data_IF_924971885671
#
_entry.id   IF_924971885671
#
_cell.length_a   1.000
_cell.length_b   1.000
_cell.length_c   1.000
_cell.angle_alpha   90.00
_cell.angle_beta   90.00
_cell.angle_gamma   90.00
#
_symmetry.space_group_name_H-M   'P 1'
#
loop_
_entity.id
_entity.type
_entity.pdbx_description
1 polymer ?
#
# COMPACT_ATOMS: atom_id res chain seq x y z
N UNK A 1 -11.30 -6.26 -8.26
CA UNK A 1 -10.12 -5.43 -7.59
C UNK A 1 -9.17 -6.73 -7.26
N UNK A 2 -7.74 -6.85 -7.55
CA UNK A 2 -7.09 -7.50 -7.24
C UNK A 2 -5.62 -7.37 -6.08
N UNK A 3 -6.11 -8.39 -5.49
CA UNK A 3 -5.05 -8.24 -3.94
C UNK A 3 -3.36 -8.75 -4.49
N UNK A 4 -2.42 -8.24 -3.58
CA UNK A 4 -1.20 -8.48 -3.87
C UNK A 4 -0.75 -10.08 -4.07
N UNK A 5 -1.77 -10.78 -3.03
CA UNK A 5 -2.10 -12.46 -3.45
C UNK A 5 -1.94 -12.60 -4.68
N UNK A 6 -3.13 -12.10 -5.51
CA UNK A 6 -3.67 -12.57 -6.29
C UNK A 6 -2.83 -12.44 -7.56
N UNK A 7 -2.09 -11.18 -7.73
CA UNK A 7 -1.36 -10.78 -8.49
C UNK A 7 0.05 -12.50 -8.74
N UNK A 8 0.67 -12.75 -7.36
CA UNK A 8 1.58 -13.33 -7.28
C UNK A 8 1.25 -14.91 -7.48
N UNK A 9 -0.73 -15.43 -7.32
CA UNK A 9 -1.15 -16.09 -8.15
C UNK A 9 -1.55 -16.42 -9.19
N UNK A 10 -1.46 -15.55 -9.77
CA UNK A 10 -1.60 -15.08 -11.35
C UNK A 10 0.26 -15.94 -11.99
N UNK A 11 0.99 -14.75 -11.48
CA UNK A 11 2.33 -15.18 -11.99
C UNK A 11 2.72 -16.12 -11.74
N UNK A 12 2.80 -16.71 -10.30
CA UNK A 12 2.84 -18.60 -10.27
C UNK A 12 2.25 -19.17 -11.10
N UNK A 13 0.99 -19.19 -11.79
CA UNK A 13 0.62 -20.42 -12.00
C UNK A 13 0.88 -20.02 -14.02
N UNK A 14 1.22 -18.76 -14.35
CA UNK A 14 2.03 -18.58 -15.78
C UNK A 14 3.49 -19.54 -15.53
N UNK A 15 4.33 -19.24 -14.88
CA UNK A 15 4.92 -19.99 -14.70
C UNK A 15 5.44 -21.53 -14.57
N UNK A 16 4.27 -22.06 -13.92
CA UNK A 16 3.93 -23.36 -13.91
C UNK A 16 3.43 -24.13 -15.31
N UNK A 17 3.19 -22.91 -16.05
CA UNK A 17 2.44 -23.65 -17.16
C UNK A 17 4.05 -23.44 -18.05
N UNK A 18 4.40 -22.25 -17.90
CA UNK A 18 5.60 -22.50 -18.81
C UNK A 18 7.11 -23.59 -18.63
N UNK A 19 6.19 -24.30 -17.53
CA UNK A 19 7.07 -25.91 -17.38
C UNK A 19 8.06 -25.43 -15.76
N UNK A 20 7.66 -24.04 -15.23
CA UNK A 20 8.40 -24.31 -13.97
C UNK A 20 7.76 -24.58 -12.88
N UNK A 21 7.59 -26.04 -12.58
CA UNK A 21 6.52 -26.22 -11.63
C UNK A 21 6.78 -25.63 -10.08
N UNK A 22 7.80 -25.64 -9.64
CA UNK A 22 8.07 -25.91 -8.27
C UNK A 22 8.73 -24.75 -7.60
N UNK A 23 8.64 -23.71 -8.70
CA UNK A 23 8.85 -22.21 -8.69
C UNK A 23 8.36 -21.53 -7.35
N UNK A 24 9.43 -20.69 -6.46
CA UNK A 24 9.11 -19.80 -5.67
C UNK A 24 8.25 -18.47 -5.93
N UNK A 25 6.86 -17.65 -5.71
CA UNK A 25 7.08 -16.33 -5.90
C UNK A 25 6.24 -16.17 -4.78
N UNK A 26 6.86 -14.78 -4.36
CA UNK A 26 6.11 -13.79 -3.46
C UNK A 26 6.25 -12.21 -3.66
N UNK A 27 5.47 -11.31 -2.64
CA UNK A 27 6.04 -9.94 -2.88
C UNK A 27 6.28 -9.92 -1.96
N UNK A 28 7.53 -8.61 -2.05
CA UNK A 28 7.74 -7.45 -1.03
C UNK A 28 6.78 -6.38 -0.57
N UNK A 29 5.86 -6.42 0.43
CA UNK A 29 5.08 -5.51 0.68
C UNK A 29 3.79 -5.63 -0.55
N UNK A 30 2.68 -5.63 0.82
CA UNK A 30 0.97 -5.45 -0.05
C UNK A 30 0.84 -4.13 -0.23
N UNK A 31 0.09 -3.92 -1.08
CA UNK A 31 -0.74 -2.82 -1.55
C UNK A 31 -2.41 -3.27 -1.17
N UNK A 32 -2.79 -2.22 -1.17
CA UNK A 32 -4.24 -2.56 -0.02
C UNK A 32 -4.88 -2.84 -2.06
N UNK A 33 -6.24 -3.45 -2.14
CA UNK A 33 -6.80 -3.25 -3.15
C UNK A 33 -7.60 -2.66 -4.24
N UNK A 34 -7.35 -1.22 -3.41
CA UNK A 34 -7.97 -0.14 -4.13
C UNK A 34 -6.69 0.92 -4.81
N UNK A 35 -5.35 0.47 -4.02
CA UNK A 35 -4.12 1.10 -4.19
C UNK A 35 -3.55 0.51 -5.77
N UNK A 36 -2.75 1.52 -6.28
CA UNK A 36 -2.09 1.24 -7.69
C UNK A 36 -0.60 1.23 -7.08
N UNK A 37 0.27 1.09 -8.55
CA UNK A 37 1.79 1.30 -8.70
C UNK A 37 2.79 0.19 -8.46
N UNK A 38 3.77 0.28 -8.10
CA UNK A 38 4.67 -0.76 -8.10
C UNK A 38 4.22 -1.77 -6.70
N UNK A 39 4.19 -3.02 -7.32
CA UNK A 39 4.56 -4.05 -6.40
C UNK A 39 5.34 -5.13 -6.85
N UNK A 40 6.26 -5.10 -6.02
CA UNK A 40 7.66 -6.12 -5.96
C UNK A 40 7.31 -7.39 -6.31
N UNK A 41 7.53 -8.24 -6.90
CA UNK A 41 7.49 -9.66 -7.14
C UNK A 41 8.43 -10.49 -7.26
N UNK A 42 8.74 -11.13 -6.37
CA UNK A 42 10.13 -12.04 -6.43
C UNK A 42 10.00 -13.38 -6.64
N UNK A 43 10.86 -13.63 -7.50
CA UNK A 43 10.63 -15.31 -8.55
C UNK A 43 11.76 -15.98 -8.00
N UNK A 44 11.72 -17.18 -7.75
CA UNK A 44 12.64 -18.56 -7.47
C UNK A 44 13.43 -17.54 -6.33
N UNK A 45 15.08 -17.37 -6.40
CA UNK A 45 15.79 -16.89 -5.72
C UNK A 45 15.61 -15.96 -5.03
N UNK A 46 14.86 -14.87 -5.61
CA UNK A 46 14.86 -13.58 -5.36
C UNK A 46 14.10 -13.60 -4.28
N UNK A 47 13.21 -14.64 -4.08
CA UNK A 47 12.23 -14.50 -2.79
C UNK A 47 13.00 -14.56 -1.77
N UNK A 48 14.32 -15.05 -1.02
CA UNK A 48 14.85 -14.76 -0.04
C UNK A 48 15.33 -13.39 0.31
N UNK A 49 14.82 -12.64 -0.25
CA UNK A 49 15.25 -11.06 -0.46
C UNK A 49 14.11 -10.41 -0.06
N UNK A 50 12.93 -11.18 0.36
CA UNK A 50 11.60 -10.39 0.27
C UNK A 50 11.62 -9.50 1.54
N UNK A 51 11.79 -10.02 2.70
CA UNK A 51 12.42 -9.35 4.11
C UNK A 51 13.31 -8.02 3.88
N UNK A 52 14.28 -7.91 2.91
CA UNK A 52 14.92 -6.94 2.77
C UNK A 52 14.24 -6.00 2.15
N UNK A 53 14.02 -6.20 0.81
CA UNK A 53 13.27 -5.45 0.03
C UNK A 53 12.22 -4.86 0.58
N UNK A 54 11.20 -5.18 1.35
CA UNK A 54 10.43 -5.01 2.47
C UNK A 54 10.56 -3.98 3.74
N UNK A 55 12.05 -4.51 3.60
CA UNK A 55 12.42 -3.30 4.88
C UNK A 55 12.40 -1.71 4.74
N UNK A 56 12.95 -1.53 3.26
CA UNK A 56 13.07 -0.26 2.46
C UNK A 56 12.23 0.67 2.63
N UNK A 57 12.45 1.76 2.34
CA UNK A 57 11.80 2.84 2.21
C UNK A 57 10.68 2.95 1.10
N UNK A 58 9.43 3.72 1.82
CA UNK A 58 8.35 3.69 0.31
C UNK A 58 7.86 4.94 -0.26
N UNK A 59 7.46 5.71 -1.30
CA UNK A 59 7.15 6.74 -1.45
C UNK A 59 5.68 6.72 -2.02
N UNK A 60 4.58 7.27 -2.22
CA UNK A 60 2.92 6.98 -2.53
C UNK A 60 2.84 8.96 -2.53
N UNK A 61 1.71 8.86 -3.53
CA UNK A 61 0.96 10.09 -4.12
C UNK A 61 -0.11 9.34 -3.35
N UNK A 62 -1.37 10.52 -2.54
CA UNK A 62 -2.71 10.05 -2.41
C UNK A 62 -3.29 11.26 -2.33
N UNK A 63 -4.56 10.99 -2.87
CA UNK A 63 -5.38 12.02 -2.47
C UNK A 63 -6.72 11.26 -1.12
N UNK A 64 -6.48 13.09 -0.61
CA UNK A 64 -7.00 12.32 0.95
C UNK A 64 -8.41 13.59 0.85
N UNK A 65 -9.86 13.08 1.34
CA UNK A 65 -10.83 13.52 1.32
C UNK A 65 -10.72 14.08 2.23
N UNK A 66 -11.11 15.36 2.68
CA UNK A 66 -11.53 15.94 4.00
C UNK A 66 -13.09 16.40 4.14
N UNK A 67 -13.27 16.16 5.33
CA UNK A 67 -14.38 16.37 6.24
C UNK A 67 -15.30 15.22 6.22
N UNK A 68 -14.50 13.92 5.70
CA UNK A 68 -15.33 12.85 5.86
C UNK A 68 -14.76 12.16 6.44
N UNK A 69 -15.23 10.71 6.98
CA UNK A 69 -14.40 9.65 7.49
C UNK A 69 -15.50 8.04 6.99
N UNK A 70 -14.30 6.99 6.85
CA UNK A 70 -15.00 5.87 6.60
C UNK A 70 -14.46 4.90 7.58
N UNK A 71 -15.06 3.75 7.99
CA UNK A 71 -14.50 2.63 9.05
C UNK A 71 -13.63 2.13 8.55
N UNK A 72 -12.58 1.93 7.41
CA UNK A 72 -11.82 1.21 6.33
C UNK A 72 -10.30 2.37 6.34
N UNK A 73 -10.94 4.56 6.44
CA UNK A 73 -10.34 5.01 6.26
C UNK A 73 -9.83 4.92 4.37
N UNK A 74 -10.39 4.64 3.98
CA UNK A 74 -10.48 4.96 2.42
C UNK A 74 -12.08 4.18 1.87
N UNK A 75 -12.09 3.91 0.62
CA UNK A 75 -13.10 3.86 -0.31
C UNK A 75 -13.84 2.21 -0.33
N UNK A 76 -12.98 1.78 0.57
CA UNK A 76 -13.61 0.26 0.97
C UNK A 76 -15.05 0.30 1.64
N UNK A 77 -15.07 1.33 2.62
CA UNK A 77 -16.80 1.15 3.20
C UNK A 77 -17.06 2.71 2.76
N UNK A 78 -18.34 3.13 2.92
CA UNK A 78 -19.42 4.07 2.38
C UNK A 78 -19.24 4.88 4.03
N UNK A 79 -18.71 6.56 3.64
CA UNK A 79 -18.96 7.36 4.58
C UNK A 79 -19.63 6.98 5.92
N UNK A 80 -19.38 7.13 7.12
CA UNK A 80 -19.58 6.85 8.38
C UNK A 80 -19.99 8.37 9.15
N UNK A 81 -19.07 9.02 9.30
CA UNK A 81 -19.71 10.58 9.94
C UNK A 81 -18.92 11.91 8.76
N UNK A 82 -19.93 12.86 8.79
CA UNK A 82 -18.97 14.17 7.85
C UNK A 82 -18.78 15.07 9.09
N UNK A 83 -17.63 16.35 8.60
CA UNK A 83 -17.40 17.06 9.21
C UNK A 83 -16.91 18.41 8.76
N UNK A 84 -17.41 19.46 9.57
CA UNK A 84 -16.95 21.30 9.18
C UNK A 84 -15.34 20.80 8.83
N UNK A 85 -15.65 21.62 7.28
CA UNK A 85 -14.25 21.99 6.61
C UNK A 85 -14.22 23.44 6.12
N UNK A 86 -14.71 24.32 6.53
CA UNK A 86 -14.77 26.03 6.08
C UNK A 86 -13.89 26.41 6.58
N UNK A 87 -12.93 26.11 8.18
CA UNK A 87 -12.22 26.68 8.76
C UNK A 87 -10.38 25.71 8.31
N UNK A 88 -11.07 24.86 7.43
CA UNK A 88 -9.39 24.70 6.63
C UNK A 88 -8.69 25.13 5.73
N UNK A 89 -7.85 26.22 5.98
CA UNK A 89 -6.76 26.61 4.71
C UNK A 89 -5.85 25.97 4.40
N UNK A 90 -5.12 26.29 3.45
CA UNK A 90 -3.61 25.93 2.80
C UNK A 90 -2.71 25.48 4.00
N UNK A 91 -2.42 26.81 4.66
CA UNK A 91 -1.62 27.34 5.78
C UNK A 91 -1.91 26.24 6.53
N UNK A 92 -2.97 25.82 6.78
CA UNK A 92 -3.84 24.76 7.81
C UNK A 92 -3.01 23.44 7.63
N UNK A 93 -3.28 22.79 6.94
CA UNK A 93 -3.29 21.65 5.77
C UNK A 93 -1.52 21.81 5.94
N UNK A 94 -0.78 22.84 5.28
CA UNK A 94 0.87 22.72 5.57
C UNK A 94 1.53 22.54 7.03
N UNK A 95 1.01 22.93 8.07
CA UNK A 95 0.96 22.86 9.24
C UNK A 95 0.97 21.49 10.02
N UNK A 96 -0.42 21.08 9.44
CA UNK A 96 -0.50 19.96 10.15
C UNK A 96 -0.08 18.58 9.23
N UNK A 97 0.58 18.86 7.71
CA UNK A 97 1.68 18.02 7.47
C UNK A 97 2.92 18.11 8.16
N UNK A 98 3.64 18.99 7.98
CA UNK A 98 4.71 19.46 8.99
C UNK A 98 4.38 18.92 10.15
N UNK A 99 3.59 18.86 11.40
CA UNK A 99 3.07 18.26 12.55
C UNK A 99 3.71 16.44 12.27
N UNK A 100 3.38 15.86 11.29
CA UNK A 100 2.79 14.78 11.30
C UNK A 100 4.31 14.04 10.95
N UNK A 101 4.94 14.69 10.38
CA UNK A 101 6.82 14.74 9.48
C UNK A 101 7.42 14.41 10.75
N UNK A 102 8.59 13.24 10.51
CA UNK A 102 9.23 12.46 11.59
C UNK A 102 8.88 11.39 12.54
N UNK A 103 9.13 10.94 13.38
CA UNK A 103 9.18 10.00 14.07
C UNK A 103 8.07 9.71 14.91
N UNK A 104 7.41 8.56 14.88
CA UNK A 104 5.99 8.62 15.54
C UNK A 104 5.49 7.31 15.58
N UNK A 105 4.54 6.95 16.62
CA UNK A 105 3.70 5.80 16.85
C UNK A 105 2.54 6.06 15.90
N UNK A 106 2.15 5.00 15.13
CA UNK A 106 0.96 4.99 14.59
C UNK A 106 0.28 3.69 14.94
N UNK A 107 -0.91 4.14 15.02
CA UNK A 107 -2.82 2.88 15.00
C UNK A 107 -2.34 2.33 13.85
N UNK A 108 -2.18 1.38 13.27
CA UNK A 108 -2.57 0.59 12.30
C UNK A 108 -4.21 0.34 11.78
N UNK A 109 -4.97 0.50 10.66
CA UNK A 109 -5.91 0.31 10.66
C UNK A 109 -6.46 -0.59 11.08
N UNK A 110 -8.15 -1.04 11.34
CA UNK A 110 -8.79 -2.32 11.52
C UNK A 110 -8.71 -3.23 10.97
N UNK A 111 -8.93 -2.37 9.47
CA UNK A 111 -9.05 -3.51 8.32
C UNK A 111 -7.70 -3.56 7.57
N UNK A 112 -6.74 -4.41 8.34
CA UNK A 112 -5.38 -4.54 7.85
C UNK A 112 -5.13 -5.96 7.71
N UNK A 113 -3.85 -5.94 7.53
CA UNK A 113 -3.60 -7.56 6.94
C UNK A 113 -2.53 -7.82 7.84
N UNK A 114 -2.55 -7.06 9.02
CA UNK A 114 -1.39 -7.43 10.42
C UNK A 114 -2.11 -8.38 11.58
N UNK A 115 -1.41 -9.64 11.71
CA UNK A 115 -2.20 -10.59 12.81
C UNK A 115 -1.83 -9.78 14.07
N UNK A 116 -2.98 -10.49 14.78
CA UNK A 116 -3.39 -10.57 16.20
C UNK A 116 -3.35 -11.92 16.21
N UNK A 117 -2.14 -12.28 17.50
CA UNK A 117 -2.83 -13.99 18.20
C UNK A 117 -2.85 -14.67 17.31
N UNK A 118 -2.63 -15.09 15.68
CA UNK A 118 -2.82 -15.46 14.12
C UNK A 118 -3.76 -15.14 13.62
N UNK A 119 -4.37 -14.62 14.38
CA UNK A 119 -5.47 -13.88 12.81
C UNK A 119 -5.54 -12.87 12.54
N UNK A 120 -5.94 -12.61 11.25
CA UNK A 120 -5.57 -11.56 10.69
C UNK A 120 -6.39 -10.13 11.45
N UNK A 121 -6.29 -9.13 11.74
CA UNK A 121 -7.19 -7.84 11.79
C UNK A 121 -8.58 -7.85 11.18
N UNK A 122 -8.70 -7.66 9.55
CA UNK A 122 -9.34 -7.62 9.07
C UNK A 122 -10.48 -8.49 9.41
N UNK A 123 -10.14 -10.19 9.50
CA UNK A 123 -10.73 -11.07 9.58
C UNK A 123 -11.59 -10.86 10.86
N UNK A 124 -11.06 -10.30 12.29
CA UNK A 124 -11.27 -9.89 13.16
C UNK A 124 -12.59 -9.00 13.01
N UNK A 125 -11.97 -7.94 12.61
CA UNK A 125 -12.88 -6.85 12.21
C UNK A 125 -13.99 -6.94 11.65
N UNK A 126 -14.73 -8.03 10.44
CA UNK A 126 -15.55 -8.33 9.83
C UNK A 126 -16.29 -9.12 10.97
N UNK A 127 -15.33 -9.95 12.01
CA UNK A 127 -16.44 -10.33 12.56
C UNK A 127 -17.20 -9.85 14.13
N UNK A 128 -17.19 -8.38 14.34
CA UNK A 128 -17.56 -7.51 15.01
C UNK A 128 -16.35 -7.81 17.11
N UNK A 129 -15.15 -8.29 16.32
CA UNK A 129 -14.71 -8.18 17.31
C UNK A 129 -13.72 -6.77 17.81
N UNK A 130 -13.63 -6.40 19.24
CA UNK A 130 -13.11 -5.34 19.43
C UNK A 130 -11.57 -5.89 19.59
N UNK A 131 -10.51 -5.14 18.79
CA UNK A 131 -9.60 -5.52 18.83
C UNK A 131 -8.41 -4.59 19.14
N UNK A 132 -7.78 -4.74 20.17
CA UNK A 132 -6.79 -3.65 20.23
C UNK A 132 -5.22 -3.67 19.80
N UNK A 133 -5.55 -2.50 18.81
CA UNK A 133 -4.23 -2.50 18.29
C UNK A 133 -2.45 -1.98 18.45
N UNK A 134 -2.12 -2.75 18.16
CA UNK A 134 -0.27 -1.95 18.79
C UNK A 134 -0.38 -1.41 18.16
N UNK A 135 -0.03 0.29 18.25
CA UNK A 135 1.13 1.00 17.93
C UNK A 135 2.15 0.52 17.78
N UNK A 136 2.75 1.32 16.33
CA UNK A 136 4.04 0.59 15.75
C UNK A 136 4.88 1.55 15.23
N UNK A 137 6.17 2.00 15.76
CA UNK A 137 6.84 2.63 15.75
C UNK A 137 7.17 3.25 14.04
N UNK A 138 7.06 4.28 13.29
CA UNK A 138 6.61 4.54 12.06
C UNK A 138 8.25 5.73 12.32
N UNK A 139 8.43 6.35 10.85
CA UNK A 139 9.03 7.53 10.22
C UNK A 139 8.18 7.78 9.04
N UNK A 140 8.08 9.09 9.19
CA UNK A 140 7.74 9.84 8.03
C UNK A 140 8.77 10.71 7.34
N UNK A 141 9.29 10.43 6.41
CA UNK A 141 10.41 11.35 5.77
C UNK A 141 10.43 12.11 5.70
N UNK A 142 8.97 12.37 4.69
CA UNK A 142 8.64 13.61 3.85
C UNK A 142 7.11 13.37 3.89
N UNK A 143 6.29 14.58 3.86
CA UNK A 143 4.94 14.67 4.22
C UNK A 143 5.18 15.94 3.09
N UNK A 144 4.43 16.05 1.86
CA UNK A 144 4.40 17.54 1.09
C UNK A 144 3.09 17.50 0.64
N UNK A 145 2.23 18.50 0.59
CA UNK A 145 1.28 19.05 0.27
C UNK A 145 1.60 19.37 -1.87
N UNK A 146 1.14 18.57 -2.41
CA UNK A 146 1.05 18.49 -4.04
C UNK A 146 0.16 19.43 -4.30
N UNK A 147 -1.06 19.34 -4.05
CA UNK A 147 -2.69 19.80 -4.68
C UNK A 147 -3.51 20.42 -3.44
N UNK A 148 -4.22 21.53 -3.19
CA UNK A 148 -5.07 21.91 -2.60
C UNK A 148 -6.46 22.11 -3.41
N UNK A 149 -7.31 21.59 -2.93
CA UNK A 149 -8.44 21.61 -3.82
C UNK A 149 -9.66 21.23 -3.17
N UNK A 150 -9.97 21.98 -1.97
CA UNK A 150 -10.90 21.86 -0.88
C UNK A 150 -12.49 21.43 -1.40
N UNK A 151 -12.84 20.24 -1.01
CA UNK A 151 -12.43 19.40 0.24
C UNK A 151 -11.25 18.21 0.13
N UNK A 152 -10.33 18.15 -1.83
CA UNK A 152 -9.55 17.21 -1.95
C UNK A 152 -8.31 18.17 -1.72
N UNK A 153 -7.36 17.10 -0.79
CA UNK A 153 -6.03 17.44 -1.29
C UNK A 153 -5.01 16.61 -1.56
N UNK A 154 -4.12 16.95 -2.56
CA UNK A 154 -3.13 16.16 -2.91
C UNK A 154 -1.99 15.83 -2.24
N UNK A 155 -1.05 14.79 -1.64
CA UNK A 155 0.02 14.58 -0.78
C UNK A 155 1.05 13.53 -1.19
N UNK A 156 2.57 13.75 -1.09
CA UNK A 156 3.37 12.65 -1.38
C UNK A 156 3.95 12.45 0.16
N UNK A 157 4.27 11.43 -0.09
CA UNK A 157 4.52 10.63 1.42
C UNK A 157 5.82 10.04 1.20
N UNK A 158 7.03 10.22 1.77
CA UNK A 158 8.05 9.30 1.57
C UNK A 158 7.97 8.68 3.14
N UNK A 159 8.83 7.75 3.39
CA UNK A 159 7.86 6.49 4.63
C UNK A 159 8.96 5.08 5.13
N UNK A 160 8.94 4.79 6.16
CA UNK A 160 9.31 3.67 6.34
C UNK A 160 8.77 2.49 6.45
N UNK A 161 9.07 1.42 6.54
CA UNK A 161 7.91 0.12 6.45
C UNK A 161 7.46 0.17 7.48
N UNK A 162 6.04 -0.18 7.22
CA UNK A 162 4.74 -0.59 8.10
C UNK A 162 4.30 0.73 8.64
N UNK A 163 4.49 1.90 7.98
CA UNK A 163 3.43 2.67 7.44
C UNK A 163 2.15 2.71 6.83
N UNK A 164 1.15 3.29 7.31
CA UNK A 164 -0.18 2.89 6.66
C UNK A 164 -0.58 4.20 6.29
N UNK A 165 -0.79 4.30 4.72
CA UNK A 165 -1.50 5.76 4.34
C UNK A 165 -2.56 5.99 4.80
N UNK A 166 -3.51 4.83 4.77
CA UNK A 166 -5.14 4.98 5.01
C UNK A 166 -5.08 5.98 7.25
N UNK A 167 -4.24 4.99 7.64
CA UNK A 167 -3.78 5.95 9.11
C UNK A 167 -3.69 7.41 8.91
N UNK A 168 -2.49 7.55 8.07
CA UNK A 168 -1.90 8.71 7.90
C UNK A 168 -3.28 10.12 7.54
N UNK A 169 -4.25 9.21 6.90
CA UNK A 169 -4.89 10.43 6.33
C UNK A 169 -6.17 10.62 7.50
N UNK A 170 -6.95 9.81 8.35
CA UNK A 170 -7.24 10.25 9.44
C UNK A 170 -6.62 10.86 10.35
N UNK A 171 -4.93 10.97 10.26
CA UNK A 171 -4.72 11.64 11.73
C UNK A 171 -4.30 12.87 10.78
N UNK A 172 -4.23 13.23 9.29
CA UNK A 172 -4.04 14.69 8.98
C UNK A 172 -5.55 15.31 9.44
N UNK A 173 -6.85 14.36 9.29
CA UNK A 173 -8.32 14.99 9.70
C UNK A 173 -8.42 15.41 10.78
N UNK A 174 -7.68 14.66 12.03
CA UNK A 174 -7.86 14.72 13.30
C UNK A 174 -6.73 15.75 13.73
N UNK A 175 -5.81 15.89 13.26
CA UNK A 175 -4.59 17.11 13.36
C UNK A 175 -5.43 18.85 12.98
N UNK A 176 -6.48 18.37 11.72
CA UNK A 176 -7.16 19.92 11.16
C UNK A 176 -8.79 19.78 11.88
N UNK A 177 -8.90 19.14 12.84
CA UNK A 177 -9.93 19.27 13.98
C UNK A 177 -11.10 18.81 12.93
N UNK A 178 -10.89 18.07 11.99
CA UNK A 178 -11.84 17.21 10.75
C UNK A 178 -11.78 15.50 10.97
N UNK A 179 -12.76 15.38 9.73
CA UNK A 179 -12.39 14.13 9.48
C UNK A 179 -11.61 13.80 8.23
N UNK A 180 -11.20 12.88 7.75
CA UNK A 180 -10.09 12.50 6.52
C UNK A 180 -10.56 10.97 6.33
N UNK A 181 -10.24 10.68 5.04
CA UNK A 181 -10.05 9.43 4.31
C UNK A 181 -9.84 9.69 3.04
N UNK A 182 -9.06 8.44 2.29
CA UNK A 182 -8.07 8.10 0.98
C UNK A 182 -9.19 8.00 0.63
N UNK A 183 -8.93 9.07 -1.25
CA UNK A 183 -9.99 8.52 -2.17
C UNK A 183 -8.91 7.46 -3.06
N UNK A 184 -7.85 8.20 -3.67
CA UNK A 184 -6.85 7.35 -4.32
C UNK A 184 -5.63 7.19 -3.32
N UNK A 185 -4.86 6.04 -3.69
CA UNK A 185 -3.70 5.88 -3.88
C UNK A 185 -2.72 5.49 -4.06
N UNK A 186 -1.24 5.75 -4.73
CA UNK A 186 -0.46 5.20 -5.72
C UNK A 186 1.04 5.17 -5.27
N UNK A 187 1.49 3.73 -4.84
CA UNK A 187 2.89 3.71 -4.70
C UNK A 187 3.88 3.96 -6.14
N UNK A 188 4.71 4.78 -5.62
CA UNK A 188 5.25 5.58 -6.84
C UNK A 188 6.87 4.87 -6.41
N UNK A 189 6.98 4.38 -5.82
CA UNK A 189 8.52 3.63 -5.49
C UNK A 189 8.43 2.81 -3.99
N UNK A 190 9.34 2.34 -4.46
CA UNK A 190 9.48 0.90 -3.31
C UNK A 190 11.25 0.83 -3.62
N UNK A 191 11.98 0.46 -2.02
CA UNK A 191 13.47 1.16 -1.83
C UNK A 191 13.71 1.48 -3.39
N UNK A 192 14.47 0.98 -4.43
CA UNK A 192 15.06 1.21 -5.66
C UNK A 192 14.38 1.43 -6.70
N UNK A 193 12.93 0.66 -6.86
CA UNK A 193 12.18 0.58 -7.77
C UNK A 193 11.09 1.40 -7.81
N UNK A 194 10.92 1.83 -9.22
CA UNK A 194 9.95 3.01 -9.57
C UNK A 194 8.48 2.30 -10.56
N UNK A 195 7.76 3.15 -10.37
CA UNK A 195 6.16 2.42 -10.84
C UNK A 195 6.32 2.93 -11.92
N UNK A 196 7.48 3.90 -12.43
CA UNK A 196 7.35 4.40 -14.03
C UNK A 196 8.36 3.04 -15.06
N UNK A 197 8.70 2.36 -14.16
CA UNK A 197 9.81 1.59 -14.42
C UNK A 197 9.01 -0.10 -14.53
N UNK A 198 8.07 -0.11 -13.97
CA UNK A 198 7.56 -1.30 -13.40
C UNK A 198 6.34 -1.57 -14.80
N UNK A 199 6.38 -3.10 -15.13
CA UNK A 199 5.69 -3.33 -15.87
C UNK A 199 4.64 -3.46 -15.82
N UNK A 200 3.03 -3.29 -16.81
CA UNK A 200 1.80 -3.81 -16.12
C UNK A 200 2.04 -4.87 -16.51
N UNK A 201 1.01 -5.46 -15.66
CA UNK A 201 0.65 -6.80 -15.02
C UNK A 201 -0.03 -7.66 -16.20
N UNK A 202 -0.40 -6.98 -17.02
CA UNK A 202 -1.20 -7.53 -18.66
C UNK A 202 0.01 -7.67 -19.62
N UNK A 203 1.06 -6.49 -19.43
CA UNK A 203 1.96 -6.94 -20.95
C UNK A 203 3.46 -7.91 -20.10
N UNK A 204 3.08 -7.64 -18.73
CA UNK A 204 4.18 -8.94 -18.15
C UNK A 204 3.74 -10.28 -18.23
N UNK A 205 2.85 -10.69 -18.91
CA UNK A 205 1.81 -11.97 -19.12
C UNK A 205 2.12 -12.47 -20.10
N UNK A 206 1.34 -11.66 -21.18
CA UNK A 206 2.28 -11.53 -22.55
C UNK A 206 3.14 -12.09 -22.66
N UNK A 207 4.30 -11.58 -22.10
CA UNK A 207 5.68 -11.79 -22.22
C UNK A 207 6.00 -13.18 -21.74
N UNK A 208 5.67 -13.73 -20.68
CA UNK A 208 6.02 -14.99 -20.24
C UNK A 208 5.49 -16.19 -21.05
N UNK A 209 3.65 -15.82 -21.76
CA UNK A 209 3.45 -16.87 -22.94
C UNK A 209 3.97 -16.91 -23.74
N UNK A 210 4.55 -15.65 -24.43
CA UNK A 210 5.75 -15.94 -25.52
C UNK A 210 7.19 -16.12 -25.88
N UNK A 211 7.27 -16.59 -23.70
CA UNK A 211 8.43 -17.38 -23.72
C UNK A 211 7.59 -18.98 -23.70
N UNK A 212 6.61 -19.46 -23.25
CA UNK A 212 6.12 -20.40 -23.12
C UNK A 212 6.17 -20.91 -24.85
N UNK A 213 5.46 -20.23 -25.68
CA UNK A 213 5.82 -20.81 -26.62
C UNK A 213 6.90 -21.34 -27.61
N UNK A 214 7.69 -20.18 -27.57
CA UNK A 214 9.45 -20.01 -27.84
C UNK A 214 10.53 -22.07 -27.27
N UNK A 215 9.82 -22.51 -26.74
CA UNK A 215 10.55 -23.64 -25.68
C UNK A 215 12.11 -22.91 -26.04
N UNK A 216 12.29 -21.95 -25.33
CA UNK A 216 14.24 -21.59 -25.45
C UNK A 216 14.15 -21.12 -24.18
N UNK A 217 14.26 -21.91 -23.17
CA UNK A 217 14.54 -21.50 -21.89
C UNK A 217 16.23 -22.63 -21.72
N UNK A 218 17.19 -21.24 -21.45
CA UNK A 218 18.44 -22.61 -20.79
C UNK A 218 17.74 -23.76 -19.52
N UNK A 219 17.97 -24.55 -19.58
CA UNK A 219 17.86 -25.54 -18.43
C UNK A 219 18.36 -24.61 -17.24
N UNK A 220 17.81 -23.94 -16.41
CA UNK A 220 18.41 -23.79 -15.08
C UNK A 220 19.01 -24.56 -14.38
N UNK A 221 20.76 -24.89 -14.65
CA UNK A 221 21.15 -26.36 -13.87
C UNK A 221 20.62 -26.03 -12.42
N UNK A 222 20.35 -27.28 -12.06
CA UNK A 222 20.04 -27.17 -10.28
C UNK A 222 21.71 -26.84 -9.85
N UNK A 223 21.71 -25.70 -8.93
CA UNK A 223 22.47 -26.07 -7.59
C UNK A 223 21.60 -25.69 -6.55
#
# INVERSE_FOLDING_TARGET
>A
RWTSTDVVRKVKFALRRAGYRKIKVGHAGTLDPLATGVLLVCIGRATKQVDALQAEEKEYVADVMLGATTPSYDLEHPVDQTYPIDHITREGVEQALAALTGERLQTPPLYSAKKIEGTRAYELARAGEEVALRQALITIYELRLEEYDRPRIRIRVRCSKGTYIRSLAREIGEELHSGAHLTSLRRTRSGGFTADEAWQLDDFMKKLSEIETKKTFPRIEKY
#
